data_IF_311790761370
#
_entry.id   IF_311790761370
#
_cell.length_a   1.000
_cell.length_b   1.000
_cell.length_c   1.000
_cell.angle_alpha   90.00
_cell.angle_beta   90.00
_cell.angle_gamma   90.00
#
_symmetry.space_group_name_H-M   'P 1'
#
loop_
_entity.id
_entity.type
_entity.pdbx_description
1 polymer ?
#
# COMPACT_ATOMS: atom_id res chain seq x y z
N UNK A 1 -6.28 -14.02 -4.40
CA UNK A 1 -5.65 -12.28 -4.82
C UNK A 1 -4.90 -11.88 -3.45
N UNK A 2 -3.98 -11.53 -3.29
CA UNK A 2 -3.15 -10.55 -2.51
C UNK A 2 -2.73 -9.49 -2.82
N UNK A 3 -2.48 -8.59 -1.61
CA UNK A 3 -2.52 -6.91 -2.36
C UNK A 3 -1.76 -6.70 -0.92
N UNK A 4 -0.71 -5.79 -1.05
CA UNK A 4 -0.12 -5.71 0.07
C UNK A 4 0.06 -4.10 -0.36
N UNK A 5 0.26 -3.26 0.65
CA UNK A 5 1.21 -1.57 0.72
C UNK A 5 2.58 -1.47 1.90
N UNK A 6 3.50 -1.13 1.14
CA UNK A 6 4.61 -0.56 2.67
C UNK A 6 4.01 -0.13 3.89
N UNK A 7 4.80 -0.12 4.80
CA UNK A 7 4.51 0.34 6.00
C UNK A 7 3.86 1.91 6.55
N UNK A 8 3.33 2.39 7.17
CA UNK A 8 2.66 3.29 6.81
C UNK A 8 1.81 4.03 5.88
N UNK A 9 1.60 3.15 4.85
CA UNK A 9 0.24 3.08 4.11
C UNK A 9 -0.33 1.67 3.96
N UNK A 10 -1.66 2.48 3.77
CA UNK A 10 -2.90 1.36 3.30
C UNK A 10 -3.85 1.37 2.22
N UNK A 11 -4.19 0.56 1.67
CA UNK A 11 -4.82 0.04 0.13
C UNK A 11 -6.07 1.15 0.26
N UNK A 12 -6.32 1.86 -1.16
CA UNK A 12 -7.20 2.64 -1.74
C UNK A 12 -7.28 2.10 -2.82
N UNK A 13 -8.76 1.12 -3.00
CA UNK A 13 -9.50 0.66 -4.48
C UNK A 13 -10.36 1.96 -5.14
N UNK A 14 -9.69 1.84 -6.21
CA UNK A 14 -9.63 2.74 -7.25
C UNK A 14 -10.91 2.48 -8.23
N UNK A 15 -10.55 1.29 -8.77
CA UNK A 15 -11.70 0.23 -9.96
C UNK A 15 -11.51 -1.18 -9.45
N UNK A 16 -12.68 -1.54 -9.77
CA UNK A 16 -13.09 -3.28 -9.59
C UNK A 16 -13.70 -3.56 -10.76
N UNK A 17 -13.53 -5.01 -11.58
CA UNK A 17 -14.26 -5.07 -12.63
C UNK A 17 -14.35 -7.14 -12.44
N UNK A 18 -15.47 -7.95 -12.29
CA UNK A 18 -15.59 -9.41 -12.35
C UNK A 18 -16.14 -9.63 -13.55
N UNK A 19 -15.50 -10.65 -14.56
CA UNK A 19 -16.37 -11.22 -15.74
C UNK A 19 -14.90 -11.36 -16.84
N UNK A 20 -15.47 -11.53 -17.80
CA UNK A 20 -14.57 -12.19 -18.89
C UNK A 20 -14.74 -11.29 -20.36
N UNK A 21 -13.82 -10.26 -19.87
CA UNK A 21 -13.73 -8.97 -21.41
C UNK A 21 -12.81 -9.18 -22.20
N UNK A 22 -11.35 -9.67 -21.88
CA UNK A 22 -10.18 -9.66 -21.99
C UNK A 22 -9.72 -11.15 -22.39
N UNK A 23 -9.52 -11.65 -23.68
CA UNK A 23 -8.62 -13.32 -23.52
C UNK A 23 -7.80 -12.86 -22.87
N UNK A 24 -7.22 -12.10 -22.67
CA UNK A 24 -4.99 -12.05 -22.02
C UNK A 24 -5.61 -12.58 -20.82
N UNK A 25 -6.21 -12.45 -20.10
CA UNK A 25 -6.37 -12.63 -18.48
C UNK A 25 -7.22 -14.33 -18.50
N UNK A 26 -6.54 -15.13 -17.72
CA UNK A 26 -7.20 -15.92 -17.71
C UNK A 26 -7.69 -17.05 -18.24
N UNK A 27 -6.35 -17.18 -19.27
CA UNK A 27 -6.81 -17.99 -20.58
C UNK A 27 -6.89 -19.40 -20.25
N UNK A 28 -8.03 -20.40 -20.55
CA UNK A 28 -8.06 -21.84 -20.67
C UNK A 28 -8.90 -22.36 -21.25
N UNK A 29 -8.55 -22.04 -22.75
CA UNK A 29 -9.28 -21.99 -24.34
C UNK A 29 -10.47 -21.99 -24.60
N UNK A 30 -11.36 -21.20 -23.34
CA UNK A 30 -12.61 -20.48 -23.67
C UNK A 30 -12.89 -19.65 -24.43
N UNK A 31 -13.51 -19.50 -25.35
CA UNK A 31 -13.76 -17.63 -26.05
C UNK A 31 -14.18 -16.08 -24.82
N UNK A 32 -14.19 -15.49 -25.35
CA UNK A 32 -14.78 -14.19 -24.37
C UNK A 32 -16.47 -14.40 -24.74
N UNK A 33 -17.21 -13.95 -22.94
CA UNK A 33 -18.73 -14.23 -23.12
C UNK A 33 -19.14 -12.31 -22.90
N UNK A 34 -17.82 -11.68 -23.16
CA UNK A 34 -17.89 -9.76 -23.19
C UNK A 34 -18.79 -9.49 -21.77
N UNK A 35 -18.38 -9.83 -21.19
CA UNK A 35 -19.60 -9.77 -19.70
C UNK A 35 -18.72 -9.32 -19.17
N UNK A 36 -19.64 -8.94 -18.08
CA UNK A 36 -19.26 -8.46 -15.81
C UNK A 36 -20.27 -8.36 -15.40
N UNK A 37 -20.05 -8.46 -14.37
CA UNK A 37 -20.65 -8.16 -13.02
C UNK A 37 -20.99 -6.34 -12.63
N UNK A 38 -22.02 -6.50 -12.03
CA UNK A 38 -22.43 -5.13 -11.80
C UNK A 38 -21.32 -4.21 -11.28
N UNK A 39 -20.53 -2.61 -12.04
CA UNK A 39 -19.02 -2.72 -11.52
C UNK A 39 -19.22 -1.86 -10.42
N UNK A 40 -20.16 -0.86 -10.17
CA UNK A 40 -20.34 -0.09 -8.72
C UNK A 40 -20.39 -1.45 -7.35
N UNK A 41 -21.69 -2.50 -7.81
CA UNK A 41 -21.11 -3.61 -6.38
C UNK A 41 -20.38 -3.79 -6.42
N UNK A 42 -19.72 -4.77 -7.37
CA UNK A 42 -17.96 -5.33 -7.46
C UNK A 42 -17.11 -4.24 -7.36
N UNK A 43 -16.63 -2.86 -7.43
CA UNK A 43 -16.44 -2.20 -6.68
C UNK A 43 -16.20 -1.76 -5.35
N UNK A 44 -17.54 -1.99 -4.52
CA UNK A 44 -18.04 -1.78 -3.18
C UNK A 44 -17.52 -2.75 -2.38
N UNK A 45 -17.50 -4.09 -2.93
CA UNK A 45 -17.40 -5.46 -2.79
C UNK A 45 -15.93 -5.18 -2.10
N UNK A 46 -14.84 -5.22 -2.80
CA UNK A 46 -13.43 -4.88 -3.24
C UNK A 46 -12.88 -4.17 -2.18
N UNK A 47 -13.59 -2.46 -2.56
CA UNK A 47 -13.27 -1.56 -1.14
C UNK A 47 -13.82 -2.37 0.07
N UNK A 48 -14.85 -2.74 0.59
CA UNK A 48 -15.43 -3.25 1.93
C UNK A 48 -14.19 -3.91 2.44
N UNK A 49 -13.86 -5.12 1.30
CA UNK A 49 -12.35 -5.97 1.91
C UNK A 49 -10.97 -5.43 2.05
N UNK A 50 -10.94 -4.65 1.30
CA UNK A 50 -9.29 -4.22 1.31
C UNK A 50 -9.31 -2.63 1.39
N UNK A 51 -10.07 -1.82 1.86
CA UNK A 51 -9.73 -0.37 1.72
C UNK A 51 -9.65 -0.45 3.29
N UNK A 52 -7.96 0.52 3.52
CA UNK A 52 -7.62 0.72 4.82
C UNK A 52 -6.87 -0.20 4.97
N UNK A 53 -6.62 -1.24 4.69
CA UNK A 53 -5.93 -2.34 5.35
C UNK A 53 -4.20 -2.34 4.29
N UNK A 54 -3.12 -2.38 5.33
CA UNK A 54 -2.14 -2.77 4.72
C UNK A 54 -1.74 -4.04 3.99
N UNK A 55 -2.75 -4.86 4.28
CA UNK A 55 -2.49 -6.63 3.78
C UNK A 55 -3.86 -7.17 3.74
N UNK A 56 -4.27 -7.38 2.06
CA UNK A 56 -5.90 -7.81 1.91
C UNK A 56 -5.72 -8.96 1.11
N UNK A 57 -6.19 -9.78 1.36
CA UNK A 57 -6.12 -11.45 0.72
C UNK A 57 -7.91 -11.60 0.55
N UNK A 58 -7.68 -11.90 -0.43
CA UNK A 58 -9.62 -12.73 -0.67
C UNK A 58 -9.45 -13.50 -2.09
N UNK A 59 -10.43 -14.46 -2.09
CA UNK A 59 -10.79 -15.05 -3.83
C UNK A 59 -12.01 -14.50 -3.78
N UNK A 60 -11.51 -14.05 -5.31
CA UNK A 60 -12.66 -14.10 -6.36
C UNK A 60 -13.87 -14.66 -6.76
N UNK A 61 -14.76 -14.72 -6.42
CA UNK A 61 -15.45 -16.07 -6.65
C UNK A 61 -17.24 -15.35 -7.63
N UNK A 62 -18.15 -16.26 -7.86
CA UNK A 62 -19.90 -16.18 -8.21
C UNK A 62 -20.16 -15.78 -7.14
N UNK A 63 -20.33 -16.71 -6.24
CA UNK A 63 -20.80 -16.66 -4.76
C UNK A 63 -20.65 -15.09 -3.85
N UNK A 64 -19.48 -14.37 -4.34
CA UNK A 64 -18.99 -12.98 -3.83
C UNK A 64 -19.53 -11.68 -5.19
N UNK A 65 -19.55 -11.67 -6.24
CA UNK A 65 -19.62 -10.99 -7.19
C UNK A 65 -21.09 -11.66 -8.50
N UNK A 66 -21.37 -12.63 -7.81
CA UNK A 66 -22.62 -12.56 -8.74
C UNK A 66 -21.91 -13.48 -9.81
N UNK A 67 -23.12 -14.40 -10.71
CA UNK A 67 -22.20 -14.85 -12.05
C UNK A 67 -22.56 -14.28 -13.40
N UNK A 68 -22.00 -13.35 -13.90
CA UNK A 68 -22.26 -12.43 -15.14
C UNK A 68 -22.23 -13.37 -16.31
N UNK A 69 -21.75 -14.76 -16.14
CA UNK A 69 -21.65 -15.54 -17.72
C UNK A 69 -21.43 -16.87 -16.56
N UNK A 70 -22.60 -18.11 -16.97
CA UNK A 70 -22.51 -19.35 -16.85
C UNK A 70 -21.73 -19.67 -17.19
N UNK A 71 -20.62 -20.69 -17.00
CA UNK A 71 -19.94 -21.64 -17.57
C UNK A 71 -18.63 -21.17 -18.37
N UNK A 72 -17.99 -19.92 -18.10
CA UNK A 72 -17.06 -19.07 -18.35
C UNK A 72 -16.10 -18.98 -17.32
N UNK A 73 -15.12 -19.13 -16.97
CA UNK A 73 -13.63 -18.48 -15.94
C UNK A 73 -13.84 -16.74 -16.42
N UNK A 74 -14.21 -16.38 -15.10
CA UNK A 74 -14.08 -14.97 -14.86
C UNK A 74 -12.91 -14.64 -14.28
N UNK A 75 -12.16 -13.34 -14.09
CA UNK A 75 -11.29 -12.75 -13.58
C UNK A 75 -11.86 -11.84 -13.31
N UNK A 76 -11.02 -11.37 -12.10
CA UNK A 76 -11.24 -9.91 -11.01
C UNK A 76 -9.71 -8.93 -11.93
N UNK A 77 -10.30 -7.87 -12.23
CA UNK A 77 -9.46 -7.15 -12.58
C UNK A 77 -9.53 -5.62 -11.70
N UNK A 78 -8.62 -5.51 -10.74
CA UNK A 78 -8.89 -4.22 -9.99
C UNK A 78 -7.21 -3.31 -10.14
N UNK A 79 -7.50 -1.83 -9.84
CA UNK A 79 -6.78 -0.54 -9.85
C UNK A 79 -6.91 -0.52 -8.47
N UNK A 80 -6.04 -0.28 -7.77
CA UNK A 80 -5.35 -0.13 -6.44
C UNK A 80 -4.22 1.23 -6.45
N UNK A 81 -4.12 1.83 -5.00
CA UNK A 81 -3.21 2.77 -4.70
C UNK A 81 -3.04 2.55 -3.51
N UNK A 82 -1.51 2.80 -2.63
CA UNK A 82 -1.32 2.80 -1.46
C UNK A 82 -1.08 4.56 -1.17
N UNK A 83 -2.15 4.78 -0.01
CA UNK A 83 -2.44 6.24 0.66
C UNK A 83 -1.55 5.81 1.92
N UNK A 84 -1.05 7.40 2.14
CA UNK A 84 -1.01 7.38 3.64
C UNK A 84 -1.83 7.12 5.17
N UNK A 85 -1.09 6.45 6.03
CA UNK A 85 -2.13 6.77 6.97
C UNK A 85 -2.43 8.03 7.67
N UNK A 86 -3.85 8.71 7.61
CA UNK A 86 -3.89 10.12 7.79
C UNK A 86 -3.96 10.15 9.66
N UNK A 87 -2.80 11.31 9.80
CA UNK A 87 -2.07 11.25 11.23
C UNK A 87 -0.60 10.91 11.22
N UNK A 88 0.28 9.75 10.01
CA UNK A 88 1.01 9.28 10.11
C UNK A 88 1.98 10.18 8.99
N UNK A 89 3.14 10.76 9.56
CA UNK A 89 3.76 11.61 8.77
C UNK A 89 5.40 11.30 8.36
N UNK A 90 5.91 10.75 7.53
CA UNK A 90 7.37 10.51 7.23
C UNK A 90 8.08 11.54 7.15
N UNK A 91 8.95 11.82 7.60
CA UNK A 91 9.70 12.71 6.91
C UNK A 91 11.70 12.45 7.40
N UNK A 92 12.53 12.75 6.42
CA UNK A 92 13.70 13.03 6.12
C UNK A 92 14.50 13.61 6.16
N UNK A 93 15.66 12.97 6.65
CA UNK A 93 16.78 14.17 7.47
C UNK A 93 18.16 13.71 6.77
N UNK A 94 18.97 14.53 6.42
CA UNK A 94 20.69 14.06 6.13
C UNK A 94 21.40 13.95 7.54
N UNK A 95 22.40 13.46 7.68
CA UNK A 95 23.03 13.66 8.95
C UNK A 95 23.91 14.96 8.53
N UNK A 96 23.84 15.70 10.21
CA UNK A 96 24.21 16.78 10.30
C UNK A 96 23.74 17.83 9.52
N UNK A 97 21.78 17.61 9.83
CA UNK A 97 21.56 18.50 9.56
C UNK A 97 19.85 18.33 10.58
N UNK A 98 19.59 19.22 10.72
CA UNK A 98 18.22 19.39 11.96
C UNK A 98 16.42 19.26 11.25
N UNK A 99 16.30 18.21 11.98
CA UNK A 99 14.75 17.51 11.66
C UNK A 99 13.96 18.05 12.77
N UNK A 100 12.69 18.83 12.12
CA UNK A 100 11.82 19.72 12.69
C UNK A 100 10.41 18.49 12.50
N UNK A 101 9.81 18.45 13.68
CA UNK A 101 8.69 17.88 13.99
C UNK A 101 7.87 18.88 14.53
N UNK A 102 6.86 18.94 13.72
CA UNK A 102 5.41 19.92 13.91
C UNK A 102 4.15 18.70 13.76
N UNK A 103 3.35 18.77 14.72
CA UNK A 103 1.93 18.68 14.76
C UNK A 103 1.17 19.61 15.15
N UNK A 104 0.38 20.54 13.88
CA UNK A 104 -0.36 21.57 14.20
C UNK A 104 -1.67 21.16 15.10
N UNK A 105 -1.94 20.71 15.50
CA UNK A 105 -3.55 20.08 15.80
C UNK A 105 -3.35 18.75 16.81
N UNK A 106 -2.11 18.61 17.54
CA UNK A 106 -2.16 17.13 18.19
C UNK A 106 -0.43 16.89 18.91
N UNK A 107 -0.51 15.66 19.78
CA UNK A 107 0.82 15.83 20.64
C UNK A 107 1.56 14.24 19.38
N UNK A 108 3.08 15.25 19.36
CA UNK A 108 3.88 14.30 18.64
C UNK A 108 4.12 12.69 19.29
N UNK A 109 3.92 11.60 18.19
CA UNK A 109 4.32 10.72 18.73
C UNK A 109 4.87 10.04 17.41
N UNK A 110 6.27 9.77 18.12
CA UNK A 110 7.64 8.82 17.23
C UNK A 110 6.44 7.46 17.12
N UNK A 111 6.45 7.16 15.65
CA UNK A 111 5.82 5.80 15.22
C UNK A 111 7.10 4.39 14.65
N UNK A 112 7.82 5.30 14.09
CA UNK A 112 8.96 4.54 13.65
C UNK A 112 9.69 5.67 13.05
N UNK A 113 11.18 5.00 13.12
CA UNK A 113 12.87 6.60 13.71
C UNK A 113 13.57 5.12 13.04
N UNK A 114 14.52 5.37 11.44
CA UNK A 114 15.13 4.53 11.46
C UNK A 114 16.45 5.76 11.22
N UNK A 115 17.63 5.11 11.60
CA UNK A 115 18.91 6.21 10.72
C UNK A 115 19.57 5.43 10.67
N UNK A 116 20.08 5.59 9.27
CA UNK A 116 21.37 5.24 8.57
C UNK A 116 20.72 5.72 6.96
N UNK A 117 20.77 4.08 6.08
CA UNK A 117 20.34 4.19 4.59
C UNK A 117 19.87 3.08 3.94
N UNK A 118 18.75 2.79 3.99
CA UNK A 118 17.58 2.42 3.41
C UNK A 118 17.07 2.64 2.31
N UNK A 119 17.30 3.69 1.41
CA UNK A 119 16.81 3.75 0.20
C UNK A 119 17.14 5.13 -0.21
N UNK A 120 17.81 4.97 -1.84
CA UNK A 120 17.78 5.80 -2.75
C UNK A 120 16.54 6.59 -3.35
N UNK A 121 16.50 7.94 -3.55
CA UNK A 121 17.40 8.69 -4.01
C UNK A 121 17.98 9.78 -2.73
N UNK A 122 17.37 9.37 -1.56
CA UNK A 122 17.45 9.84 -0.38
C UNK A 122 18.73 10.45 0.22
N UNK A 123 19.17 11.93 0.28
CA UNK A 123 20.45 11.66 0.81
C UNK A 123 21.95 11.86 -0.01
N UNK A 124 21.32 11.59 -1.22
CA UNK A 124 22.87 11.29 -2.31
C UNK A 124 24.11 12.32 -1.92
N UNK A 125 25.16 12.06 -1.80
CA UNK A 125 26.58 12.71 -2.15
C UNK A 125 27.55 12.27 -2.96
N UNK A 126 27.52 12.54 -4.07
CA UNK A 126 28.32 12.01 -4.87
C UNK A 126 30.12 11.97 -4.48
N UNK A 127 30.51 12.71 -3.71
CA UNK A 127 31.46 12.82 -2.79
C UNK A 127 31.77 11.12 -1.49
N UNK A 128 30.78 11.22 -1.19
CA UNK A 128 30.89 9.74 -0.66
C UNK A 128 30.17 8.84 -1.34
N UNK A 129 30.68 7.19 -0.40
CA UNK A 129 30.08 6.00 -0.40
C UNK A 129 28.71 5.99 -0.36
N UNK A 130 27.69 5.77 -0.76
CA UNK A 130 26.04 5.87 -1.05
C UNK A 130 25.36 4.86 -1.10
N UNK A 131 26.34 3.55 -1.41
CA UNK A 131 25.69 2.48 -2.25
C UNK A 131 24.97 1.36 -1.39
N UNK A 132 25.85 1.45 -0.05
CA UNK A 132 24.83 0.43 1.02
C UNK A 132 24.00 1.07 1.44
N UNK A 133 22.66 0.11 1.30
CA UNK A 133 21.41 0.72 1.25
C UNK A 133 20.73 -1.09 2.75
N UNK A 134 21.56 -0.97 3.21
CA UNK A 134 21.02 -1.95 4.43
C UNK A 134 21.62 -2.06 5.60
N UNK A 135 22.26 0.05 5.91
CA UNK A 135 23.08 0.60 6.90
C UNK A 135 21.57 0.97 7.57
N UNK A 136 21.30 0.60 9.35
CA UNK A 136 20.22 0.69 9.90
C UNK A 136 20.69 0.76 11.13
N UNK A 137 20.15 1.99 11.67
CA UNK A 137 20.61 1.74 13.47
C UNK A 137 18.85 1.09 14.06
N UNK A 138 18.95 -0.20 14.39
CA UNK A 138 17.51 -0.45 14.98
C UNK A 138 16.97 0.19 16.36
N UNK A 139 17.86 1.23 16.72
CA UNK A 139 17.55 1.67 18.16
C UNK A 139 16.56 3.27 17.68
N UNK A 140 17.08 3.52 16.85
CA UNK A 140 16.37 4.72 16.05
C UNK A 140 15.15 5.21 16.79
N UNK A 141 14.26 4.03 16.51
CA UNK A 141 13.07 4.22 17.46
C UNK A 141 12.80 4.30 18.52
N UNK A 142 13.60 3.62 19.23
CA UNK A 142 13.67 3.80 20.55
C UNK A 142 14.45 4.97 21.47
N UNK A 143 15.50 5.29 20.55
CA UNK A 143 15.99 7.03 21.30
C UNK A 143 14.88 7.78 20.96
N UNK A 144 14.55 7.81 19.79
CA UNK A 144 13.87 8.94 19.39
C UNK A 144 12.43 9.50 20.42
N UNK A 145 11.82 8.03 20.96
CA UNK A 145 10.55 7.81 21.98
C UNK A 145 11.25 8.06 23.18
N UNK A 146 12.45 8.29 23.41
CA UNK A 146 13.03 8.64 24.68
C UNK A 146 13.78 10.26 24.87
N UNK A 147 13.70 10.76 23.62
CA UNK A 147 14.40 11.73 23.31
C UNK A 147 13.72 13.03 23.79
N UNK A 148 12.23 12.75 23.68
CA UNK A 148 11.54 13.91 24.05
C UNK A 148 10.14 13.44 24.89
N UNK A 149 10.82 13.11 26.54
CA UNK A 149 9.93 13.07 27.61
C UNK A 149 10.06 14.37 28.11
N UNK A 150 9.21 15.54 27.50
CA UNK A 150 9.23 16.49 28.18
C UNK A 150 7.85 16.84 29.06
N UNK A 151 7.84 16.74 30.57
CA UNK A 151 7.19 17.10 31.41
C UNK A 151 6.08 18.69 31.17
#
# INVERSE_FOLDING_TARGET
MYLTCPDEYVIEVLSAMYGKTDERYCHDGQEICDCEADRNATLAIVQSKCNKMQRCRFVPDSNLFGDPCEGYRKYLHLTFKCIGIPGIISKYVCENKTLELDCPNGKLKIVKAFFGRSAKPYCLDETKDTSSTTCENSEATYLMQNMYVFY
#
